data_IF_887938146898
#
_entry.id   IF_887938146898
#
_cell.length_a   1.000
_cell.length_b   1.000
_cell.length_c   1.000
_cell.angle_alpha   90.00
_cell.angle_beta   90.00
_cell.angle_gamma   90.00
#
_symmetry.space_group_name_H-M   'P 1'
#
loop_
_entity.id
_entity.type
_entity.pdbx_description
1 polymer ?
#
# COMPACT_ATOMS: atom_id res chain seq x y z
N UNK A 1 -13.24 22.56 -27.12
CA UNK A 1 -12.95 21.84 -26.60
C UNK A 1 -13.43 21.51 -25.51
N UNK A 2 -14.58 20.61 -24.76
CA UNK A 2 -14.90 20.43 -22.99
C UNK A 2 -14.25 19.48 -22.84
N UNK A 3 -13.72 18.94 -21.44
CA UNK A 3 -13.16 17.65 -21.01
C UNK A 3 -14.18 17.03 -20.47
N UNK A 4 -14.08 16.04 -20.65
CA UNK A 4 -14.96 14.81 -20.18
C UNK A 4 -14.26 14.28 -18.43
N UNK A 5 -15.15 14.39 -17.73
CA UNK A 5 -15.15 14.59 -16.40
C UNK A 5 -15.73 13.50 -15.95
N UNK A 6 -15.20 11.88 -14.99
CA UNK A 6 -16.18 11.06 -14.49
C UNK A 6 -15.12 10.48 -13.66
N UNK A 7 -16.04 9.57 -12.57
CA UNK A 7 -15.45 8.45 -11.79
C UNK A 7 -14.30 7.47 -12.02
N UNK A 8 -13.30 7.15 -11.57
CA UNK A 8 -12.17 6.00 -11.81
C UNK A 8 -13.48 4.30 -11.84
N UNK A 9 -13.71 3.80 -12.56
CA UNK A 9 -14.34 2.72 -12.72
C UNK A 9 -15.22 2.31 -13.54
N UNK A 10 -15.97 4.05 -13.67
CA UNK A 10 -17.25 3.95 -14.57
C UNK A 10 -17.12 4.18 -16.30
N UNK A 11 -17.83 3.80 -16.90
CA UNK A 11 -18.00 3.77 -18.70
C UNK A 11 -18.48 5.45 -18.44
N UNK A 12 -17.98 6.22 -19.27
CA UNK A 12 -18.40 7.25 -19.80
C UNK A 12 -18.83 7.66 -21.15
N UNK A 13 -20.19 8.15 -21.60
CA UNK A 13 -20.21 8.64 -22.79
C UNK A 13 -19.68 9.78 -23.30
N UNK A 14 -19.43 9.58 -24.47
CA UNK A 14 -18.73 10.44 -25.12
C UNK A 14 -19.47 11.56 -26.00
N UNK A 15 -20.35 12.13 -25.17
CA UNK A 15 -20.93 13.34 -26.14
C UNK A 15 -20.76 14.70 -26.59
N UNK A 16 -21.94 15.01 -27.36
CA UNK A 16 -21.36 16.35 -28.57
C UNK A 16 -20.96 17.32 -27.72
N UNK A 17 -21.33 17.52 -26.31
CA UNK A 17 -20.58 18.69 -25.72
C UNK A 17 -19.32 19.02 -25.27
N UNK A 18 -18.26 17.35 -25.33
CA UNK A 18 -17.50 17.62 -25.44
C UNK A 18 -16.13 17.47 -26.65
N UNK A 19 -17.13 17.08 -27.74
CA UNK A 19 -16.29 17.52 -29.36
C UNK A 19 -17.43 18.63 -30.09
N UNK A 20 -16.86 19.80 -29.66
CA UNK A 20 -17.56 20.69 -29.74
C UNK A 20 -16.73 21.09 -31.27
N UNK A 21 -16.69 20.87 -32.29
CA UNK A 21 -15.89 21.82 -33.72
C UNK A 21 -16.93 22.81 -33.85
N UNK A 22 -16.33 23.41 -33.53
CA UNK A 22 -16.94 25.11 -34.03
C UNK A 22 -17.09 25.38 -35.46
N UNK A 23 -17.87 24.51 -36.15
CA UNK A 23 -18.36 24.72 -37.24
C UNK A 23 -19.90 24.57 -37.06
N UNK A 24 -20.96 25.97 -38.03
CA UNK A 24 -22.16 25.12 -37.93
C UNK A 24 -22.29 24.36 -39.05
N UNK A 25 -22.00 23.45 -38.85
CA UNK A 25 -22.33 22.26 -40.58
C UNK A 25 -23.56 22.43 -41.18
N UNK A 26 -24.46 22.64 -40.27
CA UNK A 26 -26.03 23.29 -41.40
C UNK A 26 -25.66 24.47 -42.02
N UNK A 27 -24.98 25.59 -41.78
CA UNK A 27 -24.50 26.56 -42.84
C UNK A 27 -23.64 26.02 -44.33
N UNK A 28 -22.91 24.76 -44.07
CA UNK A 28 -22.68 24.06 -45.21
C UNK A 28 -23.28 23.08 -46.01
N UNK A 29 -24.69 23.01 -45.73
CA UNK A 29 -25.76 22.05 -45.84
C UNK A 29 -24.72 20.51 -45.67
N UNK A 30 -23.70 20.13 -44.87
CA UNK A 30 -23.29 18.77 -44.62
C UNK A 30 -24.14 18.18 -43.67
N UNK A 31 -24.33 16.91 -44.15
CA UNK A 31 -25.10 15.98 -42.62
C UNK A 31 -24.08 15.12 -41.78
N UNK A 32 -24.21 15.13 -40.40
CA UNK A 32 -23.55 14.74 -39.48
C UNK A 32 -23.65 13.22 -40.08
N UNK A 33 -24.04 12.58 -40.58
CA UNK A 33 -24.03 11.20 -41.06
C UNK A 33 -22.46 11.28 -41.66
N UNK A 34 -22.19 12.27 -42.88
CA UNK A 34 -21.08 12.74 -43.78
C UNK A 34 -19.73 13.17 -43.25
N UNK A 35 -19.97 13.53 -41.59
CA UNK A 35 -18.33 13.97 -40.79
C UNK A 35 -18.30 12.54 -40.79
N UNK A 36 -16.97 11.91 -40.63
CA UNK A 36 -15.91 11.10 -39.94
C UNK A 36 -14.67 10.69 -39.10
N UNK A 37 -14.44 11.08 -38.26
CA UNK A 37 -13.84 11.62 -37.10
C UNK A 37 -12.80 9.88 -37.54
N UNK A 38 -11.67 9.46 -37.71
CA UNK A 38 -10.68 8.97 -37.96
C UNK A 38 -9.84 8.58 -36.45
N UNK A 39 -9.74 7.93 -35.56
CA UNK A 39 -8.36 7.71 -34.41
C UNK A 39 -6.88 7.51 -35.23
N UNK A 40 -6.38 8.22 -34.73
CA UNK A 40 -5.10 8.40 -35.02
C UNK A 40 -4.29 7.81 -33.93
N UNK A 41 -4.05 7.99 -32.88
CA UNK A 41 -3.63 7.66 -31.51
C UNK A 41 -4.82 7.28 -30.70
N UNK A 42 -4.80 5.93 -30.19
CA UNK A 42 -5.65 5.83 -29.04
C UNK A 42 -5.50 6.49 -27.63
N UNK A 43 -6.34 6.55 -26.52
CA UNK A 43 -6.19 6.96 -25.64
C UNK A 43 -5.07 6.00 -24.82
N UNK A 44 -4.04 6.11 -23.79
CA UNK A 44 -2.87 5.48 -23.04
C UNK A 44 -3.80 4.75 -22.41
N UNK A 45 -4.19 5.41 -21.42
CA UNK A 45 -5.20 4.80 -19.67
C UNK A 45 -6.45 3.51 -20.18
N UNK A 46 -6.82 4.29 -21.10
CA UNK A 46 -8.26 4.02 -21.96
C UNK A 46 -8.35 3.20 -23.00
N UNK A 47 -9.30 2.76 -23.52
CA UNK A 47 -10.03 2.56 -25.21
C UNK A 47 -11.32 3.36 -25.01
N UNK A 48 -11.49 3.14 -26.48
CA UNK A 48 -12.65 4.01 -27.07
C UNK A 48 -13.77 2.49 -27.28
N UNK A 49 -14.49 2.29 -27.03
CA UNK A 49 -15.49 1.55 -28.29
C UNK A 49 -16.17 2.23 -28.49
N UNK A 50 -16.90 1.65 -29.74
CA UNK A 50 -17.47 2.17 -30.97
C UNK A 50 -18.46 1.09 -31.27
N UNK A 51 -19.97 1.55 -30.87
CA UNK A 51 -20.97 0.77 -31.64
C UNK A 51 -21.17 0.96 -33.21
N UNK A 52 -20.52 0.66 -34.09
CA UNK A 52 -20.82 1.26 -35.49
C UNK A 52 -20.60 0.04 -36.10
N UNK A 53 -20.94 0.00 -37.55
CA UNK A 53 -20.44 -0.87 -38.48
C UNK A 53 -19.16 -1.87 -38.29
N UNK A 54 -19.11 -2.83 -38.61
CA UNK A 54 -17.84 -3.26 -38.36
C UNK A 54 -16.41 -2.97 -39.50
N UNK A 55 -16.67 -1.73 -40.32
CA UNK A 55 -16.12 -1.58 -41.20
C UNK A 55 -15.54 -0.64 -40.64
N UNK A 56 -16.29 0.17 -40.30
CA UNK A 56 -16.12 1.58 -39.50
C UNK A 56 -15.29 1.16 -38.61
N UNK A 57 -15.81 0.27 -37.49
CA UNK A 57 -15.07 -0.29 -36.14
C UNK A 57 -13.55 -0.55 -36.53
N UNK A 58 -12.83 -1.53 -37.97
CA UNK A 58 -12.05 -2.15 -37.84
C UNK A 58 -10.81 -0.61 -38.53
N UNK A 59 -11.54 0.23 -38.97
CA UNK A 59 -10.92 1.39 -38.76
C UNK A 59 -10.55 2.71 -38.45
N UNK A 60 -11.06 2.11 -37.45
CA UNK A 60 -11.56 3.39 -35.85
C UNK A 60 -11.52 4.59 -35.79
N UNK A 61 -13.00 4.63 -36.79
CA UNK A 61 -13.60 5.74 -37.35
C UNK A 61 -15.32 5.66 -36.62
N UNK A 62 -15.63 7.11 -36.68
CA UNK A 62 -17.04 7.49 -36.37
C UNK A 62 -17.46 7.92 -36.52
N UNK A 63 -18.76 8.20 -37.27
CA UNK A 63 -19.35 9.52 -37.48
C UNK A 63 -19.81 10.90 -36.74
N UNK A 64 -20.12 11.95 -37.00
CA UNK A 64 -20.89 12.86 -35.52
C UNK A 64 -22.11 12.80 -35.54
N UNK A 65 -22.93 11.86 -36.39
CA UNK A 65 -24.26 10.92 -36.12
C UNK A 65 -24.11 9.95 -35.13
N UNK A 66 -22.77 9.17 -35.43
CA UNK A 66 -22.74 7.82 -34.13
C UNK A 66 -22.20 8.50 -32.77
N UNK A 67 -21.94 9.85 -32.69
CA UNK A 67 -21.32 10.55 -31.65
C UNK A 67 -23.23 10.97 -30.95
N UNK A 68 -23.15 11.34 -31.62
CA UNK A 68 -24.96 12.29 -31.47
C UNK A 68 -25.82 11.23 -30.87
N UNK A 69 -25.85 9.84 -31.26
CA UNK A 69 -26.50 8.47 -31.15
C UNK A 69 -26.20 7.53 -29.49
N UNK A 70 -24.77 8.36 -28.86
CA UNK A 70 -23.78 7.77 -28.22
C UNK A 70 -23.54 6.79 -28.61
N UNK A 71 -22.77 6.64 -29.58
CA UNK A 71 -22.42 5.08 -29.69
C UNK A 71 -20.60 4.54 -29.40
N UNK A 72 -20.25 5.84 -28.86
CA UNK A 72 -19.29 6.13 -29.04
C UNK A 72 -18.62 6.33 -27.38
N UNK A 73 -18.35 5.71 -26.84
CA UNK A 73 -17.22 5.64 -25.19
C UNK A 73 -16.44 5.98 -24.96
N UNK A 74 -15.76 6.44 -23.74
CA UNK A 74 -14.48 6.18 -23.35
C UNK A 74 -14.41 5.10 -21.83
N UNK A 75 -13.82 4.19 -21.80
CA UNK A 75 -13.32 3.70 -20.75
C UNK A 75 -12.18 3.53 -20.02
N UNK A 76 -12.02 3.76 -18.99
CA UNK A 76 -10.58 3.77 -18.24
C UNK A 76 -10.66 2.26 -18.22
N UNK A 77 -9.07 2.27 -18.04
CA UNK A 77 -8.30 0.57 -17.66
C UNK A 77 -8.27 0.69 -15.74
N UNK A 78 -8.57 1.72 -15.46
CA UNK A 78 -8.14 1.86 -13.87
C UNK A 78 -6.98 2.17 -13.31
N UNK A 79 -6.14 3.31 -14.00
CA UNK A 79 -4.59 3.51 -13.69
C UNK A 79 -5.47 5.00 -12.58
N UNK A 80 -4.42 5.52 -11.46
CA UNK A 80 -4.26 6.68 -11.22
C UNK A 80 -3.87 7.93 -12.34
N UNK A 81 -4.08 7.62 -13.71
CA UNK A 81 -3.21 9.04 -13.99
C UNK A 81 -4.79 9.98 -14.66
N UNK A 82 -5.00 11.00 -13.93
CA UNK A 82 -5.56 11.99 -14.26
C UNK A 82 -6.20 12.71 -15.46
N UNK A 83 -5.13 12.93 -16.50
CA UNK A 83 -4.93 12.81 -17.71
C UNK A 83 -5.20 11.67 -18.83
N UNK A 84 -5.94 11.68 -19.94
CA UNK A 84 -5.77 10.80 -21.50
C UNK A 84 -5.96 11.67 -22.12
N UNK A 85 -6.06 11.05 -23.41
CA UNK A 85 -5.80 11.39 -24.92
C UNK A 85 -6.06 10.85 -25.79
N UNK A 86 -6.68 11.28 -27.24
CA UNK A 86 -6.87 10.84 -28.73
C UNK A 86 -6.59 11.72 -29.24
N UNK A 87 -5.96 11.70 -30.06
CA UNK A 87 -5.73 12.34 -31.50
C UNK A 87 -7.08 11.88 -32.87
N UNK A 88 -7.19 11.93 -33.69
CA UNK A 88 -8.15 12.39 -34.31
C UNK A 88 -8.03 12.98 -35.50
N UNK A 89 -8.40 12.41 -36.70
CA UNK A 89 -8.63 13.15 -38.62
C UNK A 89 -10.06 13.49 -38.61
N UNK A 90 -10.40 14.76 -39.14
CA UNK A 90 -12.17 15.13 -39.76
C UNK A 90 -11.97 14.91 -41.21
N UNK A 91 -12.87 14.14 -41.77
CA UNK A 91 -12.65 14.19 -43.15
C UNK A 91 -14.83 14.26 -43.32
N UNK A 92 -14.80 14.72 -44.52
CA UNK A 92 -16.17 14.84 -44.87
C UNK A 92 -16.26 13.98 -46.12
N UNK A 93 -17.35 12.97 -46.51
CA UNK A 93 -17.94 11.98 -47.81
C UNK A 93 -19.07 13.18 -48.60
N UNK A 94 -19.09 14.46 -48.04
CA UNK A 94 -19.96 15.37 -49.33
C UNK A 94 -19.05 16.19 -50.21
N UNK A 95 -19.61 16.23 -51.86
CA UNK A 95 -18.85 16.95 -52.54
C UNK A 95 -18.85 18.53 -51.84
N UNK A 96 -19.04 18.93 -51.10
CA UNK A 96 -18.60 20.81 -50.49
C UNK A 96 -17.33 20.85 -49.54
N UNK A 97 -16.51 21.39 -50.35
CA UNK A 97 -15.58 21.87 -49.24
C UNK A 97 -15.81 22.14 -47.93
N UNK A 98 -14.84 21.10 -46.80
CA UNK A 98 -14.81 21.15 -45.41
C UNK A 98 -13.87 22.90 -45.08
N UNK A 99 -13.92 23.16 -43.74
CA UNK A 99 -13.07 24.51 -43.99
C UNK A 99 -11.67 23.82 -43.93
N UNK A 100 -10.92 24.24 -44.07
CA UNK A 100 -9.14 24.38 -44.12
C UNK A 100 -8.31 23.77 -42.75
N UNK A 101 -9.09 24.54 -41.81
CA UNK A 101 -8.89 23.81 -40.20
C UNK A 101 -9.30 22.39 -40.01
N UNK A 102 -10.52 22.03 -40.46
CA UNK A 102 -11.03 20.55 -40.27
C UNK A 102 -10.59 19.56 -41.56
N UNK A 103 -9.85 20.08 -42.56
CA UNK A 103 -9.54 19.16 -43.47
C UNK A 103 -8.09 17.91 -42.64
N UNK A 104 -8.40 16.76 -44.05
CA UNK A 104 -8.19 15.54 -42.82
C UNK A 104 -6.38 15.13 -42.60
N UNK A 105 -6.07 16.88 -43.32
CA UNK A 105 -4.26 16.75 -42.96
C UNK A 105 -3.84 17.32 -41.44
N UNK A 106 -5.06 17.79 -40.26
CA UNK A 106 -4.44 18.64 -39.38
C UNK A 106 -4.90 17.40 -38.12
N UNK A 107 -4.18 16.78 -37.44
CA UNK A 107 -4.24 16.04 -36.27
C UNK A 107 -5.23 16.93 -35.14
N UNK A 108 -6.16 16.44 -34.80
CA UNK A 108 -6.82 16.84 -33.54
C UNK A 108 -6.54 16.50 -32.35
N UNK A 109 -6.71 16.69 -31.14
CA UNK A 109 -6.33 16.13 -30.10
C UNK A 109 -7.58 16.67 -29.07
N UNK A 110 -8.33 15.31 -28.60
CA UNK A 110 -9.70 15.33 -27.39
C UNK A 110 -8.85 14.78 -26.01
N UNK A 111 -8.92 15.76 -25.27
CA UNK A 111 -8.41 15.57 -23.64
C UNK A 111 -9.42 15.13 -22.89
N UNK A 112 -9.12 14.31 -22.16
CA UNK A 112 -10.40 13.59 -21.20
C UNK A 112 -9.57 13.33 -19.69
N UNK A 113 -10.24 14.17 -18.78
CA UNK A 113 -9.93 14.37 -17.47
C UNK A 113 -10.35 13.42 -16.48
N UNK A 114 -9.76 12.53 -16.39
CA UNK A 114 -10.00 11.04 -14.82
C UNK A 114 -10.14 12.00 -13.57
N UNK A 115 -11.63 12.00 -12.80
CA UNK A 115 -11.41 12.41 -11.65
C UNK A 115 -10.67 10.79 -10.79
N UNK A 116 -9.66 10.79 -10.17
CA UNK A 116 -9.25 9.88 -9.60
C UNK A 116 -10.43 9.64 -8.23
N UNK A 117 -10.54 8.32 -8.02
CA UNK A 117 -11.96 7.76 -6.68
C UNK A 117 -10.60 7.27 -5.83
N UNK A 118 -10.33 7.13 -4.42
CA UNK A 118 -9.99 6.48 -3.98
C UNK A 118 -9.75 5.04 -3.62
N UNK A 119 -9.16 4.20 -3.61
CA UNK A 119 -9.96 2.59 -4.23
C UNK A 119 -9.13 1.96 -2.55
N UNK A 120 -9.97 0.89 -2.37
CA UNK A 120 -9.93 0.07 -0.64
C UNK A 120 -8.35 -0.70 -1.00
N UNK A 121 -8.01 -0.21 0.35
CA UNK A 121 -6.80 -0.34 0.73
C UNK A 121 -6.57 -1.39 1.64
N UNK A 122 -5.81 -2.63 1.36
CA UNK A 122 -5.58 -3.63 2.28
C UNK A 122 -4.34 -4.19 3.14
N UNK A 123 -4.59 -4.76 3.83
CA UNK A 123 -3.44 -5.44 5.19
C UNK A 123 -3.54 -6.54 5.31
N UNK A 124 -2.71 -7.33 4.64
CA UNK A 124 -3.10 -9.16 5.24
C UNK A 124 -1.00 -8.96 6.40
N UNK A 125 -1.18 -9.97 7.21
CA UNK A 125 -0.59 -10.48 8.26
C UNK A 125 -0.13 -12.17 7.43
N UNK A 126 0.78 -12.18 6.50
CA UNK A 126 1.20 -13.71 5.70
C UNK A 126 0.59 -14.69 6.68
N UNK A 127 0.64 -16.01 6.21
CA UNK A 127 -0.04 -16.81 6.86
C UNK A 127 0.90 -17.62 7.19
N UNK A 128 1.38 -18.49 8.96
CA UNK A 128 1.83 -18.55 9.83
C UNK A 128 3.20 -17.96 10.57
N UNK A 129 2.38 -16.37 10.36
CA UNK A 129 3.27 -15.35 10.90
C UNK A 129 2.61 -15.49 12.37
N UNK A 130 3.85 -15.54 13.51
CA UNK A 130 3.76 -16.10 14.61
C UNK A 130 4.80 -14.97 15.41
N UNK A 131 5.11 -13.94 16.29
CA UNK A 131 5.79 -13.18 16.77
C UNK A 131 6.18 -14.19 17.96
N UNK A 132 7.09 -14.97 17.76
CA UNK A 132 7.80 -15.77 18.97
C UNK A 132 8.59 -14.95 20.02
N UNK A 133 8.82 -14.70 21.32
CA UNK A 133 9.96 -13.92 22.23
C UNK A 133 10.21 -14.92 23.11
N UNK A 134 10.74 -14.46 23.84
CA UNK A 134 10.89 -14.80 25.56
C UNK A 134 10.29 -13.77 26.22
N UNK A 135 9.87 -14.69 27.46
CA UNK A 135 8.65 -14.00 28.21
C UNK A 135 9.74 -12.75 29.43
N UNK A 136 9.33 -11.68 29.29
CA UNK A 136 9.44 -10.62 29.38
C UNK A 136 10.50 -10.01 29.05
N UNK A 137 11.28 -10.36 27.89
CA UNK A 137 11.74 -9.76 26.76
C UNK A 137 10.41 -8.78 25.86
N UNK A 138 11.49 -7.89 24.79
CA UNK A 138 11.15 -7.07 23.55
C UNK A 138 11.73 -7.66 22.51
N UNK A 139 10.62 -7.79 21.33
CA UNK A 139 11.23 -8.48 19.57
C UNK A 139 10.61 -6.87 18.69
N UNK A 140 11.79 -6.68 18.05
CA UNK A 140 11.42 -5.76 16.93
C UNK A 140 10.08 -6.51 16.06
N UNK A 141 9.22 -5.71 15.52
CA UNK A 141 8.43 -6.10 14.22
C UNK A 141 9.46 -5.68 13.00
N UNK A 142 9.08 -6.20 11.74
CA UNK A 142 9.63 -6.21 10.66
C UNK A 142 8.80 -6.37 9.71
N UNK A 143 9.17 -5.90 8.73
CA UNK A 143 8.03 -5.42 7.42
C UNK A 143 7.39 -6.65 6.63
N UNK A 144 8.40 -8.41 7.20
CA UNK A 144 8.00 -9.82 6.49
C UNK A 144 6.74 -9.98 7.04
N UNK A 145 6.13 -9.04 8.96
CA UNK A 145 4.84 -9.52 9.40
C UNK A 145 4.25 -8.73 9.00
N UNK A 146 3.62 -7.99 7.93
CA UNK A 146 2.90 -7.36 7.04
C UNK A 146 2.92 -7.19 5.80
N UNK A 147 1.70 -7.52 5.07
CA UNK A 147 1.85 -6.95 3.69
C UNK A 147 0.34 -6.03 3.45
N UNK A 148 1.14 -5.20 2.63
CA UNK A 148 -0.01 -3.67 2.70
C UNK A 148 0.15 -3.03 0.89
N UNK A 149 -1.40 -3.33 0.73
CA UNK A 149 -1.39 -2.78 -1.02
C UNK A 149 -1.99 -1.63 -1.14
N UNK A 150 -2.00 -0.57 -1.84
CA UNK A 150 -2.71 0.38 -2.10
C UNK A 150 -2.41 1.20 -3.45
N UNK A 151 -2.96 1.49 -4.41
CA UNK A 151 -3.01 1.95 -5.99
C UNK A 151 -2.73 3.30 -5.48
N UNK A 152 -3.37 4.12 -4.55
CA UNK A 152 -3.67 5.55 -4.76
C UNK A 152 -2.22 6.49 -3.57
N UNK A 153 -2.40 5.14 -3.07
CA UNK A 153 -0.97 5.84 -1.74
C UNK A 153 -0.12 5.03 -1.98
N UNK A 154 1.45 5.75 -1.83
CA UNK A 154 2.41 5.01 -1.41
C UNK A 154 2.43 4.57 -0.03
N UNK A 155 3.10 3.21 -0.47
CA UNK A 155 2.90 2.11 0.68
C UNK A 155 3.46 2.74 2.17
N UNK A 156 4.61 3.47 1.94
CA UNK A 156 5.65 3.96 3.08
C UNK A 156 4.88 4.82 4.10
N UNK A 157 3.84 5.92 3.28
CA UNK A 157 3.22 6.85 3.60
C UNK A 157 1.96 6.20 4.86
N UNK A 158 1.73 4.82 4.27
CA UNK A 158 0.53 4.59 5.16
C UNK A 158 0.82 4.19 7.03
N UNK A 159 -0.53 4.27 7.41
CA UNK A 159 -0.03 4.79 9.03
C UNK A 159 -0.87 3.09 9.14
N UNK A 160 -0.42 2.52 10.73
CA UNK A 160 -0.66 1.23 10.94
C UNK A 160 -1.32 1.56 12.62
N UNK A 161 -2.53 0.97 12.95
CA UNK A 161 -3.23 1.29 14.24
C UNK A 161 -3.49 -0.01 14.72
N UNK A 162 -3.37 -0.28 16.11
CA UNK A 162 -3.61 -1.71 16.27
C UNK A 162 -5.39 -1.58 17.14
N UNK A 163 -6.10 -2.16 16.89
CA UNK A 163 -7.42 -1.93 16.95
C UNK A 163 -7.29 -2.63 18.55
N UNK A 164 -8.76 -2.14 19.67
CA UNK A 164 -9.13 -2.28 20.57
C UNK A 164 -8.07 -2.33 21.48
N UNK A 165 -8.47 -1.96 23.10
CA UNK A 165 -7.67 -2.37 24.07
C UNK A 165 -6.74 -3.62 23.91
N UNK A 166 -5.82 -3.21 23.75
CA UNK A 166 -4.32 -4.70 24.18
C UNK A 166 -4.72 -4.89 25.55
N UNK A 167 -4.59 -6.32 25.38
CA UNK A 167 -4.96 -6.76 26.89
C UNK A 167 -3.11 -6.63 27.53
N UNK A 168 -3.54 -5.19 27.99
CA UNK A 168 -2.40 -5.01 28.94
C UNK A 168 -1.57 -5.32 29.44
N UNK A 169 -2.42 -6.85 29.61
CA UNK A 169 -1.60 -7.78 30.63
C UNK A 169 -0.87 -8.98 29.79
N UNK A 170 -0.54 -8.78 29.07
CA UNK A 170 0.14 -9.13 28.21
C UNK A 170 1.22 -8.47 27.22
N UNK A 171 1.01 -7.31 27.09
CA UNK A 171 2.50 -6.72 26.40
C UNK A 171 1.75 -4.93 26.09
N UNK A 172 2.86 -4.45 24.79
CA UNK A 172 2.07 -3.29 24.63
C UNK A 172 3.18 -2.79 23.48
N UNK A 173 3.02 -2.53 22.31
CA UNK A 173 4.31 -2.19 21.33
C UNK A 173 4.82 -0.99 21.62
N UNK A 174 5.95 -0.55 21.26
CA UNK A 174 6.90 0.55 22.02
C UNK A 174 7.89 1.57 20.61
N UNK A 175 7.62 2.24 20.64
CA UNK A 175 8.44 2.78 19.40
C UNK A 175 10.22 3.16 20.15
N UNK A 176 11.33 3.02 19.28
CA UNK A 176 12.72 3.10 19.92
C UNK A 176 12.93 4.44 20.37
N UNK A 177 12.55 5.39 19.73
CA UNK A 177 12.61 6.97 20.06
C UNK A 177 11.79 6.88 21.16
N UNK A 178 11.06 6.42 21.88
CA UNK A 178 10.69 6.12 23.19
C UNK A 178 10.05 5.62 24.41
N UNK A 179 11.17 4.45 24.29
CA UNK A 179 11.17 3.45 25.32
C UNK A 179 10.51 3.78 26.15
N UNK A 180 9.69 2.05 26.67
CA UNK A 180 8.50 2.02 27.81
C UNK A 180 7.15 2.37 27.33
N UNK A 181 6.97 3.51 26.36
CA UNK A 181 5.98 4.10 26.25
C UNK A 181 4.76 3.39 25.45
N UNK A 182 3.77 2.99 25.74
CA UNK A 182 2.88 2.66 24.63
C UNK A 182 2.53 3.12 23.69
N UNK A 183 2.57 2.65 22.34
CA UNK A 183 1.53 3.55 21.13
C UNK A 183 0.77 2.19 20.74
N UNK A 184 -0.19 2.97 20.13
CA UNK A 184 -1.25 2.29 19.42
C UNK A 184 -1.44 3.08 17.71
N UNK A 185 -0.35 3.39 17.07
CA UNK A 185 -0.19 3.97 15.50
C UNK A 185 1.60 4.03 15.32
N UNK A 186 1.73 3.55 14.04
CA UNK A 186 3.20 3.70 13.95
C UNK A 186 2.69 3.64 12.16
N UNK A 187 3.93 4.36 11.30
CA UNK A 187 3.84 3.85 9.56
C UNK A 187 4.38 2.85 9.36
N UNK A 188 4.52 2.71 8.35
CA UNK A 188 4.93 1.58 7.60
C UNK A 188 6.48 2.10 7.57
N UNK A 189 6.41 2.79 7.63
CA UNK A 189 8.13 3.82 7.52
C UNK A 189 8.77 3.23 8.73
N UNK A 190 8.13 3.30 9.72
CA UNK A 190 8.01 2.96 10.96
C UNK A 190 9.09 1.56 11.27
N UNK A 191 8.53 0.59 10.55
CA UNK A 191 8.34 -1.31 10.94
C UNK A 191 9.52 -1.38 9.50
N UNK A 192 9.68 -0.42 8.62
CA UNK A 192 10.85 -0.38 7.64
C UNK A 192 12.30 -0.04 8.43
N UNK A 193 11.90 0.89 8.70
CA UNK A 193 13.25 1.09 10.07
C UNK A 193 13.83 0.65 11.20
N UNK A 194 13.00 -0.24 11.37
CA UNK A 194 12.54 -1.20 12.60
C UNK A 194 12.73 -0.30 14.12
N UNK A 195 12.06 0.68 13.74
CA UNK A 195 11.87 1.53 15.02
C UNK A 195 10.34 0.71 15.73
N UNK A 196 9.63 -0.42 16.01
CA UNK A 196 8.98 -0.80 16.59
C UNK A 196 9.20 -2.24 16.68
N UNK A 197 8.99 -2.30 18.11
CA UNK A 197 8.98 -3.36 19.17
C UNK A 197 7.77 -4.08 19.89
N UNK A 198 7.54 -5.19 20.33
CA UNK A 198 6.67 -5.63 21.34
C UNK A 198 7.35 -5.95 22.25
N UNK A 199 6.71 -4.87 23.57
CA UNK A 199 7.24 -5.72 24.66
C UNK A 199 6.33 -6.42 25.12
N UNK A 200 6.75 -7.80 25.72
CA UNK A 200 6.15 -8.74 26.22
C UNK A 200 5.78 -8.56 28.19
N UNK A 201 4.47 -8.41 28.50
CA UNK A 201 4.20 -8.40 29.89
C UNK A 201 3.47 -9.05 30.44
N UNK A 202 3.16 -10.53 30.82
CA UNK A 202 2.06 -11.16 31.03
C UNK A 202 1.75 -12.58 30.31
N UNK A 203 0.72 -12.62 29.81
CA UNK A 203 0.44 -13.91 29.21
C UNK A 203 1.00 -14.36 27.83
N UNK A 204 1.67 -15.13 28.38
CA UNK A 204 2.45 -16.06 26.80
C UNK A 204 1.82 -16.17 25.94
N UNK A 205 0.74 -16.36 25.78
CA UNK A 205 -0.34 -16.21 24.53
C UNK A 205 -1.24 -14.68 23.97
N UNK A 206 -1.07 -14.19 23.57
CA UNK A 206 -1.43 -12.96 22.29
C UNK A 206 -1.67 -12.89 21.32
N UNK A 207 -2.68 -11.68 21.13
CA UNK A 207 -2.81 -11.61 19.78
C UNK A 207 -2.88 -9.75 19.38
N UNK A 208 -2.03 -9.21 18.63
CA UNK A 208 -2.89 -7.90 18.07
C UNK A 208 -3.96 -7.87 16.71
N UNK A 209 -4.51 -6.90 17.08
CA UNK A 209 -5.01 -6.87 15.76
C UNK A 209 -5.19 -5.63 14.98
N UNK A 210 -4.43 -5.53 13.48
CA UNK A 210 -4.17 -4.39 12.97
C UNK A 210 -5.20 -4.05 12.15
N UNK A 211 -4.36 -2.58 11.91
CA UNK A 211 -5.46 -2.18 10.85
C UNK A 211 -4.73 -0.98 10.13
N UNK A 212 -4.45 -0.75 9.21
CA UNK A 212 -3.90 -0.02 8.03
C UNK A 212 -4.85 1.22 7.90
N UNK A 213 -4.09 2.47 7.37
CA UNK A 213 -4.77 3.81 6.72
C UNK A 213 -4.22 4.49 6.48
N UNK A 214 -4.64 5.31 4.95
CA UNK A 214 -4.08 6.63 3.89
C UNK A 214 -4.78 8.00 4.41
N UNK A 215 -5.64 7.99 5.98
CA UNK A 215 -5.93 9.31 6.38
C UNK A 215 -7.28 9.18 5.96
N UNK A 216 -7.70 8.56 4.20
CA UNK A 216 -9.10 8.67 4.30
C UNK A 216 -10.24 7.12 4.31
N UNK A 217 -9.88 6.18 3.97
CA UNK A 217 -9.79 4.94 4.01
C UNK A 217 -9.28 3.97 4.85
N UNK A 218 -9.64 2.65 5.08
CA UNK A 218 -9.62 2.16 6.46
C UNK A 218 -9.33 0.45 5.73
N UNK A 219 -8.31 -0.42 5.83
CA UNK A 219 -8.25 -1.50 5.47
C UNK A 219 -8.81 -2.52 6.09
N UNK A 220 -9.22 -4.11 5.89
CA UNK A 220 -8.86 -5.00 6.44
C UNK A 220 -8.61 -5.13 8.04
N UNK A 221 -9.13 -5.84 8.60
CA UNK A 221 -8.71 -6.47 10.18
C UNK A 221 -7.56 -7.36 9.56
N UNK A 222 -6.27 -7.24 9.82
CA UNK A 222 -5.11 -8.55 10.48
C UNK A 222 -5.10 -8.49 11.86
N UNK A 223 -4.71 -9.55 11.64
CA UNK A 223 -4.03 -10.58 13.37
C UNK A 223 -2.83 -10.66 12.96
N UNK A 224 -2.21 -10.18 14.05
CA UNK A 224 -1.07 -11.24 14.36
C UNK A 224 -0.71 -11.29 15.49
N UNK A 225 -0.53 -12.88 15.46
CA UNK A 225 -0.50 -13.99 16.83
C UNK A 225 1.30 -13.58 17.76
N UNK A 226 1.24 -13.62 18.96
CA UNK A 226 2.21 -13.17 19.51
C UNK A 226 2.11 -14.66 20.79
N UNK A 227 3.21 -15.20 21.17
CA UNK A 227 3.84 -16.51 21.50
C UNK A 227 5.33 -15.80 22.34
N UNK A 228 5.11 -16.02 23.61
CA UNK A 228 5.77 -15.80 24.43
C UNK A 228 6.48 -17.07 25.30
N UNK A 229 7.57 -17.37 25.21
CA UNK A 229 8.57 -18.79 25.63
C UNK A 229 9.03 -18.59 26.71
N UNK A 230 8.82 -19.51 28.25
CA UNK A 230 9.45 -18.99 29.16
C UNK A 230 11.30 -19.51 29.11
N UNK A 231 11.64 -18.74 29.97
CA UNK A 231 13.21 -19.22 29.94
C UNK A 231 13.42 -20.22 30.75
N UNK A 232 14.58 -20.91 30.57
CA UNK A 232 15.11 -22.35 30.85
C UNK A 232 16.38 -22.00 31.01
N UNK A 233 16.33 -21.98 32.60
CA UNK A 233 17.78 -22.37 32.86
C UNK A 233 18.46 -23.32 33.91
N UNK A 234 19.54 -23.80 32.91
CA UNK A 234 20.44 -24.89 33.75
C UNK A 234 21.90 -24.31 34.15
N UNK A 235 22.23 -24.96 35.51
CA UNK A 235 23.44 -24.66 35.88
C UNK A 235 24.41 -25.36 35.01
N UNK A 236 25.26 -25.32 34.50
CA UNK A 236 25.91 -26.00 33.41
C UNK A 236 27.66 -25.90 34.54
N UNK A 237 27.99 -25.01 35.05
CA UNK A 237 29.43 -25.23 35.82
C UNK A 237 29.30 -24.66 36.86
N UNK A 238 29.80 -25.70 37.92
CA UNK A 238 29.48 -25.79 39.46
C UNK A 238 30.80 -26.47 40.02
N UNK A 239 31.98 -25.97 39.06
CA UNK A 239 33.63 -25.87 39.38
C UNK A 239 33.82 -25.43 40.55
N UNK A 240 33.55 -26.06 41.87
CA UNK A 240 34.66 -24.76 42.90
C UNK A 240 35.59 -24.57 43.00
N UNK A 241 36.01 -23.46 43.29
CA UNK A 241 37.61 -22.81 43.48
C UNK A 241 37.94 -23.24 44.47
N UNK A 242 39.21 -23.74 44.68
CA UNK A 242 40.14 -24.08 45.60
C UNK A 242 41.49 -23.05 46.36
N UNK A 243 41.36 -22.36 47.14
CA UNK A 243 42.07 -21.52 47.78
C UNK A 243 42.95 -21.64 49.02
N UNK A 244 43.82 -20.63 48.98
CA UNK A 244 44.74 -20.95 50.08
C UNK A 244 44.44 -19.93 50.87
N UNK A 245 44.86 -19.99 52.37
CA UNK A 245 44.01 -19.23 53.49
C UNK A 245 44.72 -17.67 53.06
N UNK A 246 43.70 -16.96 52.85
CA UNK A 246 43.63 -15.81 52.85
C UNK A 246 44.14 -15.18 51.48
N UNK A 247 44.18 -16.13 50.06
CA UNK A 247 43.61 -15.76 48.74
C UNK A 247 42.37 -15.09 48.02
N UNK A 248 42.20 -14.33 47.79
CA UNK A 248 41.18 -13.72 47.01
C UNK A 248 41.07 -14.29 45.62
N UNK A 249 40.40 -15.58 45.30
CA UNK A 249 40.15 -16.46 43.79
C UNK A 249 39.46 -15.52 42.81
N UNK A 250 39.39 -15.30 41.72
CA UNK A 250 38.68 -14.98 40.75
C UNK A 250 37.58 -15.91 40.58
N UNK A 251 36.14 -15.78 41.06
CA UNK A 251 35.41 -16.91 39.87
C UNK A 251 35.37 -16.53 38.66
N UNK A 252 35.53 -17.19 37.77
CA UNK A 252 35.07 -17.26 36.46
C UNK A 252 33.88 -17.72 35.73
N UNK A 253 33.22 -17.80 34.86
CA UNK A 253 32.30 -18.44 34.01
C UNK A 253 33.09 -20.11 33.72
N UNK A 254 34.38 -20.35 33.59
CA UNK A 254 34.90 -21.59 33.88
C UNK A 254 34.26 -22.34 35.14
N UNK A 255 34.12 -21.55 36.38
CA UNK A 255 33.85 -21.91 37.29
C UNK A 255 32.37 -22.14 37.92
N UNK A 256 31.62 -21.12 37.57
CA UNK A 256 30.43 -21.01 37.76
C UNK A 256 29.68 -20.24 36.56
N UNK A 257 28.53 -21.22 35.49
CA UNK A 257 28.25 -20.75 34.52
C UNK A 257 26.77 -21.40 34.28
N UNK A 258 25.67 -20.40 33.68
CA UNK A 258 24.69 -20.80 33.96
C UNK A 258 24.13 -21.06 32.29
N UNK A 259 23.47 -22.32 31.66
CA UNK A 259 23.26 -21.97 29.92
C UNK A 259 21.74 -22.16 30.43
N UNK A 260 21.34 -20.83 29.21
CA UNK A 260 19.90 -20.96 28.89
C UNK A 260 19.37 -20.92 27.35
N UNK A 261 17.90 -21.37 27.32
CA UNK A 261 17.21 -21.75 26.12
C UNK A 261 17.37 -20.47 24.95
N UNK A 262 17.91 -19.34 25.15
CA UNK A 262 18.29 -17.80 24.07
C UNK A 262 19.04 -17.58 24.05
N UNK A 263 19.41 -16.13 23.73
CA UNK A 263 20.65 -15.66 23.46
C UNK A 263 20.98 -14.83 24.69
N UNK A 264 22.34 -14.33 25.40
CA UNK A 264 22.83 -13.63 26.50
C UNK A 264 22.46 -12.45 26.18
N UNK A 265 21.56 -11.12 25.15
CA UNK A 265 22.17 -10.34 24.88
C UNK A 265 20.15 -9.96 25.12
N UNK A 266 19.44 -10.81 25.53
CA UNK A 266 18.32 -10.04 26.24
C UNK A 266 17.61 -10.42 27.67
N UNK A 267 18.83 -10.10 28.12
CA UNK A 267 18.98 -10.46 29.97
C UNK A 267 19.74 -9.90 30.47
N UNK A 268 19.47 -8.54 31.12
CA UNK A 268 20.23 -7.59 32.34
C UNK A 268 20.22 -8.66 33.69
N UNK A 269 21.80 -9.62 33.83
CA UNK A 269 21.68 -10.55 35.16
C UNK A 269 22.10 -9.83 36.02
N UNK A 270 20.63 -9.62 37.52
CA UNK A 270 21.13 -9.66 38.33
C UNK A 270 20.93 -11.18 39.60
N UNK A 271 22.65 -11.20 39.66
CA UNK A 271 22.96 -12.55 40.42
C UNK A 271 22.83 -12.11 42.12
N UNK A 272 21.70 -12.49 43.00
CA UNK A 272 21.49 -12.75 44.15
C UNK A 272 22.11 -13.54 44.47
N UNK A 273 23.25 -13.84 45.17
CA UNK A 273 23.84 -14.83 46.01
C UNK A 273 24.23 -14.91 47.75
N UNK A 274 23.62 -15.28 48.15
CA UNK A 274 23.31 -15.66 49.87
C UNK A 274 25.16 -16.42 50.65
N UNK A 275 25.55 -15.78 51.32
CA UNK A 275 26.01 -15.89 52.42
C UNK A 275 27.05 -17.08 52.81
N UNK A 276 28.78 -16.65 52.28
CA UNK A 276 29.41 -16.57 53.22
C UNK A 276 30.82 -16.35 52.34
N UNK A 277 30.93 -15.10 52.75
CA UNK A 277 32.57 -14.44 52.06
C UNK A 277 32.06 -13.00 51.66
N UNK A 278 32.78 -12.03 51.93
CA UNK A 278 32.67 -10.68 51.64
C UNK A 278 34.10 -11.03 50.04
N UNK A 279 33.21 -10.12 49.06
CA UNK A 279 33.55 -10.27 47.50
C UNK A 279 33.89 -8.37 47.64
N UNK A 280 34.74 -8.29 46.64
CA UNK A 280 34.80 -7.03 46.36
C UNK A 280 34.68 -6.46 44.88
N UNK A 281 34.01 -6.05 44.65
CA UNK A 281 33.44 -5.44 43.21
C UNK A 281 34.63 -5.19 42.40
#
# INVERSE_FOLDING_TARGET
>A
MRNLSFQHGMWTLLEQRHMKLDVKFKDLSIHHSQILFKIQERPIHGFLPLDVPPEQEMEMAFTMLDLWQGKVWYVHKGSEEPIDYFTFLVSSNSKKEMPLYLQEHVPHMFNIIVIPVNDPLYLKVPEGNLLLLFENSKKQLTLSMTDMSDSDTDSLSLSISVLGNFNSDAGFLENANDPGKAINHFTHEDLRDGNIFYVHRGHQNSQIVLRASDEELVSNRAVLRIMAVPWDFAVANRIGVVIEQGGTPLITRSNLSVEVNGEWHEMETCSDITQYGQIQW
#
